data_IF_400937080615
#
_entry.id   IF_400937080615
#
_cell.length_a   1.000
_cell.length_b   1.000
_cell.length_c   1.000
_cell.angle_alpha   90.00
_cell.angle_beta   90.00
_cell.angle_gamma   90.00
#
_symmetry.space_group_name_H-M   'P 1'
#
loop_
_entity.id
_entity.type
_entity.pdbx_description
1 polymer ?
#
# COMPACT_ATOMS: atom_id res chain seq x y z
N UNK A 1 12.18 42.68 -55.34
CA UNK A 1 10.64 42.48 -55.57
C UNK A 1 9.87 42.12 -53.85
N UNK A 2 9.43 42.96 -52.76
CA UNK A 2 8.57 42.90 -52.32
C UNK A 2 8.36 41.84 -51.17
N UNK A 3 8.55 42.16 -49.76
CA UNK A 3 8.63 42.26 -48.72
C UNK A 3 6.93 42.17 -48.19
N UNK A 4 7.06 41.10 -46.74
CA UNK A 4 6.19 40.99 -45.58
C UNK A 4 6.33 39.96 -45.53
N UNK A 5 6.94 40.60 -43.87
CA UNK A 5 6.01 40.56 -41.96
C UNK A 5 5.62 39.50 -41.86
N UNK A 6 5.97 38.76 -40.67
CA UNK A 6 5.34 38.19 -39.68
C UNK A 6 6.27 38.46 -38.51
N UNK A 7 5.92 39.25 -37.67
CA UNK A 7 6.32 40.27 -36.52
C UNK A 7 4.83 39.10 -35.97
N UNK A 8 4.93 38.41 -34.45
CA UNK A 8 3.93 38.13 -34.03
C UNK A 8 4.35 38.80 -32.38
N UNK A 9 3.80 39.24 -32.17
CA UNK A 9 3.60 39.90 -30.42
C UNK A 9 2.81 39.10 -29.82
N UNK A 10 3.78 38.60 -28.90
CA UNK A 10 2.37 38.42 -27.71
C UNK A 10 2.20 39.34 -26.38
N UNK A 11 1.28 39.80 -26.55
CA UNK A 11 1.12 40.93 -25.35
C UNK A 11 1.01 40.26 -24.22
N UNK A 12 2.36 41.11 -23.11
CA UNK A 12 1.88 41.09 -21.83
C UNK A 12 0.48 41.63 -21.60
N UNK A 13 -0.11 40.97 -20.81
CA UNK A 13 -1.73 41.36 -20.20
C UNK A 13 -1.22 41.04 -18.47
N UNK A 14 -0.82 42.09 -18.15
CA UNK A 14 -0.97 42.46 -16.36
C UNK A 14 -2.49 42.75 -15.96
N UNK A 15 -2.48 41.48 -15.82
CA UNK A 15 -4.07 41.69 -14.91
C UNK A 15 -3.65 41.91 -13.31
N UNK A 16 -4.31 43.55 -12.99
CA UNK A 16 -4.25 44.12 -11.55
C UNK A 16 -5.54 43.49 -11.25
N UNK A 17 -6.10 42.93 -10.24
CA UNK A 17 -6.96 42.34 -9.52
C UNK A 17 -6.90 42.97 -8.14
N UNK A 18 -8.02 43.94 -8.18
CA UNK A 18 -7.91 44.66 -6.89
C UNK A 18 -8.69 43.45 -6.41
N UNK A 19 -8.97 43.07 -4.16
CA UNK A 19 -9.84 42.61 -3.83
C UNK A 19 -10.34 43.78 -2.53
N UNK A 20 -11.27 44.26 -2.61
CA UNK A 20 -11.52 45.00 -1.42
C UNK A 20 -13.13 44.31 -1.41
N UNK A 21 -12.93 43.90 -0.20
CA UNK A 21 -14.65 43.60 0.41
C UNK A 21 -14.49 43.45 1.86
N UNK A 22 -14.95 44.69 2.21
CA UNK A 22 -15.77 44.95 3.57
C UNK A 22 -16.17 43.63 4.21
N UNK A 23 -15.58 43.34 5.57
CA UNK A 23 -16.59 43.50 6.82
C UNK A 23 -18.20 43.55 6.34
N UNK A 24 -18.55 42.53 6.95
CA UNK A 24 -19.39 41.73 7.37
C UNK A 24 -19.92 40.86 8.45
N UNK A 25 -19.95 41.66 9.73
CA UNK A 25 -19.76 40.96 11.07
C UNK A 25 -21.58 40.44 11.41
N UNK A 26 -21.69 39.48 11.15
CA UNK A 26 -22.88 38.29 11.49
C UNK A 26 -21.97 37.67 12.83
N UNK A 27 -22.57 37.67 13.70
CA UNK A 27 -22.49 37.26 15.04
C UNK A 27 -23.33 36.29 15.10
N UNK A 28 -22.50 34.49 14.67
CA UNK A 28 -22.93 33.55 15.67
C UNK A 28 -22.14 33.32 16.42
N UNK A 29 -22.63 33.39 17.58
CA UNK A 29 -22.33 33.02 19.32
C UNK A 29 -22.08 31.48 18.87
N UNK A 30 -21.01 30.83 18.30
CA UNK A 30 -20.59 29.42 18.84
C UNK A 30 -20.38 28.99 20.27
N UNK A 31 -21.93 28.47 20.56
CA UNK A 31 -21.87 27.60 21.68
C UNK A 31 -20.75 26.45 21.93
N UNK A 32 -19.57 27.09 22.27
CA UNK A 32 -18.84 26.05 22.26
C UNK A 32 -19.58 25.26 23.71
N UNK A 33 -19.79 24.10 23.49
CA UNK A 33 -20.26 23.11 24.57
C UNK A 33 -19.04 22.86 25.44
N UNK A 34 -18.79 23.54 25.99
CA UNK A 34 -17.70 22.94 27.04
C UNK A 34 -17.93 21.66 27.74
N UNK A 35 -18.78 20.69 27.53
CA UNK A 35 -19.01 19.58 28.24
C UNK A 35 -17.21 18.50 28.38
N UNK A 36 -17.49 18.16 29.56
CA UNK A 36 -16.33 17.65 29.59
C UNK A 36 -16.37 16.21 28.98
N UNK A 37 -15.56 15.90 28.11
CA UNK A 37 -15.17 15.19 27.45
C UNK A 37 -14.60 13.99 28.15
N UNK A 38 -15.39 13.67 29.36
CA UNK A 38 -15.00 12.14 30.24
C UNK A 38 -14.91 11.28 29.49
N UNK A 39 -13.86 10.20 29.43
CA UNK A 39 -13.85 9.09 28.48
C UNK A 39 -13.24 9.40 27.32
N UNK A 40 -12.07 10.50 27.26
CA UNK A 40 -10.90 9.87 26.38
C UNK A 40 -10.25 8.81 26.82
N UNK A 41 -11.13 7.48 26.33
CA UNK A 41 -10.00 6.52 26.06
C UNK A 41 -8.94 6.24 25.67
N UNK A 42 -7.62 5.85 26.23
CA UNK A 42 -6.29 6.50 26.44
C UNK A 42 -6.42 5.31 25.31
N UNK A 43 -6.58 5.13 24.24
CA UNK A 43 -6.45 4.72 23.06
C UNK A 43 -4.39 4.59 22.86
N UNK A 44 -4.22 5.32 23.25
CA UNK A 44 -2.62 6.19 23.20
C UNK A 44 -1.40 5.52 23.27
N UNK A 45 -1.61 4.36 24.11
CA UNK A 45 -0.64 3.17 24.77
C UNK A 45 -0.58 1.75 23.68
N UNK A 46 -0.15 2.02 22.28
CA UNK A 46 0.31 0.90 21.84
C UNK A 46 1.00 -0.13 22.23
N UNK A 47 0.55 -1.24 22.93
CA UNK A 47 1.44 -2.33 22.97
C UNK A 47 3.19 -2.23 22.78
N UNK A 48 3.77 -2.42 23.99
CA UNK A 48 5.31 -1.83 24.29
C UNK A 48 5.75 -3.04 23.18
N UNK A 49 5.07 -4.33 23.29
CA UNK A 49 6.23 -5.36 22.41
C UNK A 49 5.68 -5.19 20.90
N UNK A 50 4.62 -4.91 20.73
CA UNK A 50 3.90 -4.53 18.99
C UNK A 50 4.61 -3.48 18.85
N UNK A 51 5.28 -2.55 19.69
CA UNK A 51 6.25 -1.27 19.03
C UNK A 51 7.43 -1.95 18.80
N UNK A 52 7.75 -2.61 19.71
CA UNK A 52 9.65 -2.83 19.98
C UNK A 52 9.50 -4.18 18.35
N UNK A 53 8.65 -4.83 18.35
CA UNK A 53 8.49 -5.87 17.02
C UNK A 53 8.31 -4.85 15.87
N UNK A 54 7.51 -4.20 15.83
CA UNK A 54 7.38 -3.23 14.34
C UNK A 54 8.82 -1.66 14.33
N UNK A 55 9.55 -1.62 15.24
CA UNK A 55 10.88 -1.18 15.29
C UNK A 55 11.98 -2.49 14.62
N UNK A 56 12.03 -3.51 15.65
CA UNK A 56 12.97 -4.72 14.67
C UNK A 56 12.45 -4.95 13.20
N UNK A 57 11.36 -4.93 12.65
CA UNK A 57 10.97 -5.14 11.40
C UNK A 57 11.60 -3.95 10.19
N UNK A 58 11.24 -2.63 10.75
CA UNK A 58 11.74 -1.71 10.40
C UNK A 58 13.16 -1.49 10.26
N UNK A 59 13.76 -2.03 11.04
CA UNK A 59 15.25 -2.28 10.93
C UNK A 59 15.95 -3.36 10.03
N UNK A 60 15.31 -4.48 9.94
CA UNK A 60 15.51 -5.11 9.08
C UNK A 60 15.25 -4.96 7.83
N UNK A 61 13.73 -4.44 7.87
CA UNK A 61 13.53 -3.84 5.95
C UNK A 61 14.48 -2.46 5.26
N UNK A 62 15.22 -2.12 6.36
CA UNK A 62 16.20 -0.93 6.08
C UNK A 62 17.49 -1.36 5.66
N UNK A 63 17.80 -2.35 6.34
CA UNK A 63 19.32 -2.71 6.38
C UNK A 63 19.29 -3.01 5.38
N UNK A 64 17.83 -4.46 4.93
CA UNK A 64 18.28 -5.31 3.26
C UNK A 64 18.32 -4.37 1.97
N UNK A 65 17.24 -3.52 2.70
CA UNK A 65 16.90 -1.98 1.62
C UNK A 65 18.36 -1.28 1.41
N UNK A 66 18.98 -0.88 2.29
CA UNK A 66 19.93 0.01 1.92
C UNK A 66 21.61 -1.34 1.61
N UNK A 67 21.05 -2.16 2.08
CA UNK A 67 22.74 -2.99 1.85
C UNK A 67 22.37 -3.61 0.21
N UNK A 68 21.49 -4.16 -0.59
CA UNK A 68 21.32 -4.56 -1.54
C UNK A 68 20.83 -3.66 -2.73
N UNK A 69 20.06 -2.09 -2.65
CA UNK A 69 20.06 -1.16 -3.59
C UNK A 69 21.26 -0.48 -3.52
N UNK A 70 21.99 0.17 -4.41
CA UNK A 70 22.42 1.39 -4.53
C UNK A 70 21.53 2.81 -4.33
N UNK A 71 22.58 3.70 -4.56
CA UNK A 71 21.59 5.05 -4.09
C UNK A 71 21.02 5.49 -5.47
N UNK A 72 21.51 5.39 -6.29
CA UNK A 72 20.74 5.51 -7.83
C UNK A 72 19.18 4.80 -8.14
N UNK A 73 19.63 3.04 -7.49
CA UNK A 73 18.38 2.57 -7.92
C UNK A 73 17.30 3.01 -7.12
N UNK A 74 17.70 2.96 -5.52
CA UNK A 74 16.60 3.94 -5.06
C UNK A 74 15.68 4.86 -5.47
N UNK A 75 16.78 5.99 -5.92
CA UNK A 75 16.25 7.13 -6.30
C UNK A 75 15.13 6.94 -7.96
N UNK A 76 15.81 6.07 -8.70
CA UNK A 76 15.45 6.09 -10.17
C UNK A 76 13.94 4.67 -10.28
N UNK A 77 14.14 3.61 -9.22
CA UNK A 77 12.82 2.72 -8.99
C UNK A 77 11.97 2.56 -8.54
N UNK A 78 12.63 3.06 -7.12
CA UNK A 78 11.82 3.07 -5.82
C UNK A 78 11.50 4.00 -5.16
N UNK A 79 11.60 5.53 -6.13
CA UNK A 79 11.51 6.78 -5.97
C UNK A 79 12.12 7.30 -4.39
N UNK A 80 12.96 6.49 -3.44
CA UNK A 80 13.49 6.73 -2.06
C UNK A 80 14.80 7.42 -2.56
N UNK A 81 14.59 8.84 -1.73
CA UNK A 81 15.83 9.56 -1.97
C UNK A 81 16.23 9.91 -0.52
N UNK A 82 15.82 9.23 0.51
CA UNK A 82 16.39 9.12 1.83
C UNK A 82 17.27 8.49 2.19
N UNK A 83 17.93 8.74 3.61
CA UNK A 83 19.20 8.11 3.85
C UNK A 83 18.81 6.69 4.54
N UNK A 84 19.50 5.68 5.04
CA UNK A 84 19.41 4.88 5.95
C UNK A 84 19.19 5.61 7.08
N UNK A 85 19.67 6.48 8.05
CA UNK A 85 19.63 6.96 9.03
C UNK A 85 17.75 7.94 9.23
N UNK A 86 17.54 8.27 7.82
CA UNK A 86 16.34 8.67 7.52
C UNK A 86 15.20 7.11 7.89
N UNK A 87 15.75 6.14 7.30
CA UNK A 87 14.25 5.04 7.28
C UNK A 87 14.61 4.58 8.49
N UNK A 88 15.67 4.37 9.32
CA UNK A 88 15.64 4.02 10.67
C UNK A 88 15.03 5.09 11.80
N UNK A 89 14.42 5.98 10.95
CA UNK A 89 13.73 7.32 12.10
C UNK A 89 12.73 7.50 11.53
N UNK A 90 12.46 7.73 10.48
CA UNK A 90 10.74 8.07 9.74
C UNK A 90 10.13 6.96 9.89
N UNK A 91 8.96 6.94 10.85
CA UNK A 91 7.73 5.75 11.06
C UNK A 91 7.21 5.38 9.99
N UNK A 92 6.79 6.40 8.88
CA UNK A 92 5.92 6.33 7.79
C UNK A 92 6.13 6.35 6.52
N UNK A 93 7.74 5.90 6.12
CA UNK A 93 8.46 5.96 4.57
C UNK A 93 8.14 4.42 4.57
N UNK A 94 7.77 3.26 5.69
CA UNK A 94 7.86 1.98 4.41
C UNK A 94 5.93 1.68 4.20
N UNK A 95 6.29 1.04 3.22
CA UNK A 95 4.99 0.47 2.92
C UNK A 95 4.39 -0.59 4.10
N UNK A 96 5.00 -0.93 5.32
CA UNK A 96 4.71 -1.61 5.93
C UNK A 96 3.09 -1.24 6.83
N UNK A 97 2.54 -0.05 5.75
CA UNK A 97 0.86 0.19 6.39
C UNK A 97 0.23 -0.16 7.09
N UNK A 98 0.82 -1.51 7.91
CA UNK A 98 -0.02 -1.45 9.17
C UNK A 98 -0.11 -0.29 10.07
N UNK A 99 -1.09 0.60 10.29
CA UNK A 99 -0.88 1.63 11.11
C UNK A 99 -1.20 0.88 12.19
N UNK A 100 -0.12 0.88 13.30
CA UNK A 100 0.13 0.12 14.79
C UNK A 100 -1.02 0.33 15.31
N UNK A 101 -1.79 1.37 15.10
CA UNK A 101 -3.16 2.23 15.72
C UNK A 101 -3.85 1.08 15.76
N UNK A 102 -4.38 0.69 14.27
CA UNK A 102 -5.16 -0.34 13.55
C UNK A 102 -5.04 -1.81 13.98
N UNK A 103 -3.43 -1.90 14.74
CA UNK A 103 -3.24 -2.78 14.16
C UNK A 103 -3.12 -3.23 15.87
N UNK A 104 -2.78 -2.58 16.72
CA UNK A 104 -2.88 -2.58 18.21
C UNK A 104 -4.46 -2.56 18.44
N UNK A 105 -5.75 -1.99 17.83
CA UNK A 105 -6.98 -1.76 18.32
C UNK A 105 -7.46 -3.28 18.20
N UNK A 106 -7.32 -3.81 16.72
CA UNK A 106 -7.29 -5.29 16.80
C UNK A 106 -7.43 -6.41 17.51
N UNK A 107 -5.78 -6.41 17.68
CA UNK A 107 -5.61 -6.77 18.77
C UNK A 107 -6.06 -6.85 20.12
N UNK A 108 -6.64 -5.53 20.37
CA UNK A 108 -7.21 -5.08 21.95
C UNK A 108 -8.55 -5.62 22.04
N UNK A 109 -9.45 -5.84 20.79
CA UNK A 109 -10.53 -6.57 20.55
C UNK A 109 -10.14 -7.92 20.22
N UNK A 110 -9.67 -8.43 20.30
CA UNK A 110 -9.00 -9.69 20.10
C UNK A 110 -9.47 -10.85 18.72
N UNK A 111 -9.59 -9.32 17.61
CA UNK A 111 -9.97 -9.81 16.24
C UNK A 111 -8.59 -10.43 15.76
N UNK A 112 -7.25 -9.89 16.22
CA UNK A 112 -6.11 -10.84 15.83
C UNK A 112 -5.51 -11.07 17.11
N UNK A 113 -5.09 -12.17 16.87
CA UNK A 113 -4.06 -12.76 17.93
C UNK A 113 -2.30 -13.02 17.02
N UNK A 114 -1.28 -12.07 17.87
CA UNK A 114 -0.49 -12.48 17.53
C UNK A 114 0.78 -13.66 18.15
N UNK A 115 1.38 -14.27 17.24
CA UNK A 115 2.23 -15.44 17.34
C UNK A 115 3.56 -15.03 17.27
N UNK A 116 4.10 -15.07 18.33
CA UNK A 116 5.60 -13.84 18.63
C UNK A 116 6.68 -14.66 17.57
N UNK A 117 6.62 -16.06 18.04
CA UNK A 117 7.63 -16.87 17.64
C UNK A 117 7.27 -17.07 16.01
N UNK A 118 6.28 -16.90 15.51
CA UNK A 118 6.05 -16.57 13.95
C UNK A 118 6.65 -15.30 13.42
N UNK A 119 6.72 -14.14 14.58
CA UNK A 119 7.10 -12.76 14.36
C UNK A 119 8.54 -12.82 14.05
N UNK A 120 9.15 -13.30 15.07
CA UNK A 120 10.34 -13.89 14.99
C UNK A 120 11.14 -14.17 13.82
N UNK A 121 10.35 -15.54 13.70
CA UNK A 121 10.54 -15.94 11.80
C UNK A 121 10.41 -15.17 10.53
N UNK A 122 9.50 -14.04 11.05
CA UNK A 122 9.51 -12.76 10.08
C UNK A 122 10.64 -11.96 10.07
N UNK A 123 11.14 -11.90 11.05
CA UNK A 123 12.43 -10.82 10.91
C UNK A 123 13.39 -11.46 10.64
N UNK A 124 13.44 -12.82 11.15
CA UNK A 124 14.55 -13.33 10.79
C UNK A 124 14.68 -14.00 8.86
N UNK A 125 13.26 -13.80 8.71
CA UNK A 125 13.24 -13.89 6.76
C UNK A 125 13.68 -12.90 6.44
N UNK A 126 13.34 -11.70 6.57
CA UNK A 126 13.84 -10.63 6.39
C UNK A 126 15.13 -10.14 5.89
N UNK A 127 16.30 -10.91 7.17
CA UNK A 127 17.17 -10.63 7.19
C UNK A 127 18.29 -11.16 6.67
N UNK A 128 17.64 -12.71 6.13
CA UNK A 128 18.12 -13.48 5.85
C UNK A 128 18.19 -13.30 4.00
N UNK A 129 17.11 -13.12 3.38
CA UNK A 129 16.26 -12.94 2.14
C UNK A 129 17.70 -12.22 1.35
N UNK A 130 17.50 -12.87 0.19
CA UNK A 130 18.41 -12.45 -1.49
C UNK A 130 18.22 -11.21 -1.35
N UNK A 131 18.68 -10.14 -1.73
CA UNK A 131 18.88 -9.06 -2.36
C UNK A 131 17.59 -9.37 -3.80
N UNK A 132 17.90 -10.20 -4.61
CA UNK A 132 17.08 -10.85 -5.75
C UNK A 132 15.69 -11.00 -4.93
N UNK A 133 15.33 -11.66 -3.90
CA UNK A 133 13.89 -12.32 -3.62
C UNK A 133 13.39 -10.96 -2.94
N UNK A 134 13.93 -10.23 -2.11
CA UNK A 134 13.79 -9.06 -1.04
C UNK A 134 13.42 -7.52 -2.01
N UNK A 135 13.46 -7.34 -3.37
CA UNK A 135 13.51 -6.99 -4.64
C UNK A 135 12.68 -7.35 -5.31
N UNK A 136 11.95 -7.87 -5.49
CA UNK A 136 10.85 -8.79 -6.03
C UNK A 136 9.36 -7.95 -5.81
N UNK A 137 8.44 -7.36 -7.00
CA UNK A 137 7.65 -6.64 -6.42
C UNK A 137 6.47 -7.39 -6.01
N UNK A 138 6.12 -8.53 -5.47
CA UNK A 138 5.38 -9.00 -4.60
C UNK A 138 5.31 -8.79 -3.22
N UNK A 139 4.97 -8.17 -2.37
CA UNK A 139 4.36 -7.66 -1.29
C UNK A 139 5.01 -8.45 -0.60
N UNK A 140 6.19 -8.53 0.25
CA UNK A 140 7.24 -9.47 1.30
C UNK A 140 6.22 -10.21 2.56
N UNK A 141 4.88 -9.24 2.81
CA UNK A 141 3.98 -9.26 3.60
C UNK A 141 3.76 -10.98 3.25
N UNK A 142 3.18 -11.28 1.86
CA UNK A 142 2.43 -12.27 2.14
C UNK A 142 3.15 -13.45 1.31
N UNK A 143 4.63 -13.16 1.30
CA UNK A 143 5.52 -14.19 0.86
C UNK A 143 6.56 -15.14 1.58
N UNK A 144 6.94 -13.76 2.35
CA UNK A 144 7.80 -14.76 3.74
C UNK A 144 7.55 -14.98 4.66
N UNK A 145 8.17 -16.24 5.05
CA UNK A 145 7.62 -17.24 6.33
C UNK A 145 7.80 -16.48 7.77
N UNK A 146 6.93 -16.65 8.22
CA UNK A 146 6.39 -16.05 9.60
C UNK A 146 5.31 -15.10 9.43
N UNK A 147 5.62 -14.11 8.61
CA UNK A 147 5.12 -12.37 8.22
C UNK A 147 3.76 -12.96 8.38
N UNK A 148 3.10 -13.93 6.98
CA UNK A 148 1.84 -13.96 7.37
C UNK A 148 0.98 -14.81 8.70
N UNK A 149 1.95 -15.58 8.97
CA UNK A 149 1.56 -16.82 10.41
C UNK A 149 1.40 -15.77 11.47
N UNK A 150 2.36 -14.92 11.78
CA UNK A 150 2.12 -14.37 12.66
C UNK A 150 0.94 -13.51 13.24
N UNK A 151 -0.17 -13.34 12.51
CA UNK A 151 -1.20 -12.45 12.67
C UNK A 151 -2.15 -13.70 12.28
N UNK A 152 -3.24 -13.98 13.72
CA UNK A 152 -4.13 -15.08 13.50
C UNK A 152 -5.54 -14.55 13.49
N UNK A 153 -5.78 -14.12 12.47
CA UNK A 153 -7.34 -13.98 12.31
C UNK A 153 -8.54 -14.88 13.04
N UNK A 154 -9.22 -13.94 13.71
CA UNK A 154 -10.54 -14.26 14.74
C UNK A 154 -11.78 -14.17 14.33
N UNK A 155 -11.79 -12.95 13.42
CA UNK A 155 -13.43 -13.13 12.45
C UNK A 155 -13.55 -13.84 11.65
N UNK A 156 -14.95 -14.12 11.86
CA UNK A 156 -15.78 -15.26 11.14
C UNK A 156 -16.44 -13.98 9.97
N UNK A 157 -16.84 -14.31 8.77
CA UNK A 157 -17.48 -14.07 7.67
C UNK A 157 -18.69 -12.96 8.25
N UNK A 158 -19.23 -12.25 8.17
CA UNK A 158 -20.18 -11.33 8.67
C UNK A 158 -20.15 -10.19 9.86
N UNK A 159 -18.85 -10.60 10.32
CA UNK A 159 -18.35 -9.80 11.32
C UNK A 159 -17.40 -8.54 10.90
N UNK A 160 -17.75 -7.28 11.40
CA UNK A 160 -17.10 -6.01 11.54
C UNK A 160 -15.57 -6.36 11.76
N UNK A 161 -15.13 -5.55 10.24
CA UNK A 161 -13.35 -5.79 10.45
C UNK A 161 -12.81 -4.48 9.63
N UNK A 162 -11.70 -4.34 10.25
CA UNK A 162 -10.84 -2.89 9.58
C UNK A 162 -9.33 -3.62 8.66
N UNK A 163 -9.05 -4.43 9.30
CA UNK A 163 -7.92 -5.06 8.30
C UNK A 163 -8.27 -6.48 7.71
N UNK A 164 -7.62 -6.69 6.51
CA UNK A 164 -7.99 -7.99 5.86
C UNK A 164 -7.26 -9.03 6.85
N UNK A 165 -6.30 -8.78 7.57
CA UNK A 165 -5.90 -9.91 8.61
C UNK A 165 -6.39 -10.40 9.87
N UNK A 166 -7.53 -8.95 9.69
CA UNK A 166 -8.96 -9.79 11.04
C UNK A 166 -9.57 -10.97 10.85
N UNK A 167 -9.46 -10.85 9.63
CA UNK A 167 -10.79 -11.76 8.49
C UNK A 167 -10.21 -13.30 8.46
N UNK A 168 -10.62 -14.55 8.96
CA UNK A 168 -10.19 -15.97 8.71
C UNK A 168 -10.15 -16.05 7.48
N UNK A 169 -10.69 -15.17 6.34
CA UNK A 169 -11.21 -15.39 4.94
C UNK A 169 -9.58 -14.55 4.64
N UNK A 170 -9.03 -13.99 5.11
CA UNK A 170 -8.15 -12.81 4.92
C UNK A 170 -8.80 -11.90 3.89
N UNK A 171 -10.15 -11.40 4.36
CA UNK A 171 -10.49 -10.21 3.28
C UNK A 171 -11.67 -9.69 3.80
N UNK A 172 -11.44 -8.68 4.28
CA UNK A 172 -12.68 -7.03 4.42
C UNK A 172 -13.07 -6.39 3.73
N UNK A 173 -13.95 -7.01 2.99
CA UNK A 173 -15.29 -6.24 2.20
C UNK A 173 -15.11 -4.74 2.71
N UNK A 174 -15.02 -4.02 1.84
CA UNK A 174 -14.78 -2.37 2.20
C UNK A 174 -16.46 -2.11 1.79
N UNK A 175 -17.24 -1.55 2.36
CA UNK A 175 -18.30 -0.57 2.13
C UNK A 175 -18.68 0.36 1.71
N UNK A 176 -17.99 0.69 0.40
CA UNK A 176 -17.72 2.09 -0.21
C UNK A 176 -19.01 2.67 -0.90
N UNK A 177 -20.32 1.73 -0.78
CA UNK A 177 -21.49 2.22 -1.31
C UNK A 177 -22.13 3.44 0.25
N UNK A 178 -22.13 2.72 1.30
CA UNK A 178 -22.67 3.21 2.56
C UNK A 178 -21.65 3.64 3.46
N UNK A 179 -21.25 5.20 3.56
CA UNK A 179 -20.05 5.63 4.59
C UNK A 179 -20.54 5.63 5.98
N UNK A 180 -21.72 4.92 6.39
CA UNK A 180 -21.79 4.59 7.58
C UNK A 180 -21.71 3.46 8.23
N UNK A 181 -22.30 2.60 6.80
CA UNK A 181 -21.97 0.86 7.27
C UNK A 181 -20.39 0.40 7.20
N UNK A 182 -20.28 -0.84 8.17
CA UNK A 182 -19.41 -0.99 8.70
C UNK A 182 -18.41 -2.08 7.33
N UNK A 183 -17.44 -2.24 7.17
CA UNK A 183 -16.50 -3.30 6.80
C UNK A 183 -16.78 -4.35 7.35
N UNK A 184 -17.27 -5.45 6.66
CA UNK A 184 -17.42 -6.64 6.92
C UNK A 184 -16.62 -7.91 6.66
N UNK A 185 -15.89 -8.54 7.15
CA UNK A 185 -14.95 -10.00 6.96
C UNK A 185 -16.34 -10.67 5.65
N UNK A 186 -15.90 -11.03 4.23
CA UNK A 186 -16.32 -11.78 3.80
C UNK A 186 -15.05 -12.72 3.15
N UNK A 187 -16.20 -13.69 1.92
CA UNK A 187 -14.84 -14.40 1.41
C UNK A 187 -14.97 -13.48 0.24
N UNK A 188 -13.32 -13.96 -0.18
CA UNK A 188 -12.82 -13.40 -1.49
C UNK A 188 -12.71 -13.83 -2.62
N UNK A 189 -13.23 -13.04 -3.28
CA UNK A 189 -13.83 -13.00 -4.67
C UNK A 189 -12.52 -14.41 -5.84
N UNK A 190 -13.17 -15.56 -6.07
CA UNK A 190 -11.87 -16.43 -6.80
C UNK A 190 -11.65 -16.12 -7.93
N UNK A 191 -11.18 -17.07 -9.03
CA UNK A 191 -10.67 -17.21 -10.05
C UNK A 191 -12.50 -17.35 -10.96
N UNK A 192 -12.58 -16.20 -11.69
CA UNK A 192 -14.11 -16.69 -12.47
C UNK A 192 -15.17 -15.65 -11.45
N UNK A 193 -14.93 -15.31 -10.62
CA UNK A 193 -16.40 -14.39 -9.99
C UNK A 193 -15.78 -12.82 -10.52
N UNK A 194 -16.89 -12.67 -10.42
CA UNK A 194 -17.03 -10.73 -10.32
C UNK A 194 -16.00 -10.06 -9.28
N UNK A 195 -15.24 -9.12 -9.83
CA UNK A 195 -14.28 -8.29 -9.00
C UNK A 195 -14.56 -6.58 -9.58
N UNK A 196 -16.17 -6.46 -10.02
CA UNK A 196 -16.43 -5.01 -10.31
C UNK A 196 -16.55 -4.28 -8.85
N UNK A 197 -17.01 -4.59 -7.68
CA UNK A 197 -17.11 -4.38 -6.16
C UNK A 197 -15.92 -5.29 -5.26
N UNK A 198 -14.74 -5.58 -5.75
CA UNK A 198 -13.88 -6.84 -4.79
C UNK A 198 -12.32 -6.12 -5.52
N UNK A 199 -11.67 -6.25 -4.54
CA UNK A 199 -10.30 -6.98 -5.38
C UNK A 199 -9.98 -8.77 -5.36
N UNK A 200 -9.71 -9.12 -6.41
CA UNK A 200 -8.88 -10.61 -6.82
C UNK A 200 -7.58 -10.76 -6.09
N UNK A 201 -7.34 -11.88 -5.49
CA UNK A 201 -7.08 -12.91 -4.63
C UNK A 201 -5.39 -12.81 -5.37
N UNK A 202 -4.20 -12.45 -4.34
CA UNK A 202 -2.84 -12.74 -5.11
C UNK A 202 -2.50 -13.76 -5.92
N UNK A 203 -2.16 -12.83 -7.22
CA UNK A 203 -1.66 -14.38 -8.30
C UNK A 203 -2.87 -14.20 -9.35
N UNK A 204 -4.01 -12.87 -9.25
CA UNK A 204 -5.04 -12.73 -9.89
C UNK A 204 -4.87 -11.20 -10.44
N UNK A 205 -5.70 -11.09 -11.37
CA UNK A 205 -5.92 -9.74 -11.64
C UNK A 205 -7.35 -9.26 -12.21
N UNK A 206 -8.25 -8.55 -12.17
CA UNK A 206 -9.67 -8.05 -12.26
C UNK A 206 -9.85 -7.90 -13.86
N UNK A 207 -10.01 -8.44 -15.09
CA UNK A 207 -10.12 -7.62 -15.96
C UNK A 207 -11.05 -6.72 -16.31
N UNK A 208 -10.61 -5.73 -16.61
CA UNK A 208 -11.26 -4.48 -16.94
C UNK A 208 -12.02 -4.61 -18.14
N UNK A 209 -12.52 -5.55 -18.74
CA UNK A 209 -13.31 -5.78 -19.80
C UNK A 209 -14.46 -6.25 -19.28
N UNK A 210 -14.70 -7.13 -18.52
CA UNK A 210 -15.70 -8.63 -18.09
C UNK A 210 -16.06 -8.86 -16.85
N UNK A 211 -14.92 -7.91 -15.97
CA UNK A 211 -14.99 -7.14 -14.30
C UNK A 211 -14.89 -8.85 -14.00
N UNK A 212 -14.18 -9.80 -14.41
CA UNK A 212 -14.12 -11.06 -13.70
C UNK A 212 -12.39 -10.85 -13.24
N UNK A 213 -12.52 -11.92 -12.17
CA UNK A 213 -11.12 -11.98 -11.75
C UNK A 213 -10.46 -13.66 -12.64
N UNK A 214 -8.88 -13.08 -13.00
CA UNK A 214 -8.46 -14.33 -13.85
C UNK A 214 -7.01 -14.33 -13.22
N UNK A 215 -6.21 -15.84 -13.79
CA UNK A 215 -5.26 -15.53 -13.45
C UNK A 215 -4.14 -14.86 -14.15
N UNK A 216 -2.92 -14.47 -13.18
CA UNK A 216 -1.86 -14.37 -14.08
C UNK A 216 -1.19 -15.31 -14.40
N UNK A 217 -0.27 -14.63 -15.92
CA UNK A 217 0.17 -15.25 -16.53
C UNK A 217 1.56 -15.30 -16.05
N UNK A 218 2.27 -16.51 -16.42
CA UNK A 218 3.97 -16.80 -16.16
C UNK A 218 4.57 -16.62 -17.23
N UNK A 219 5.67 -16.28 -17.07
CA UNK A 219 6.83 -15.64 -18.16
C UNK A 219 6.89 -16.32 -19.30
N UNK A 220 6.85 -16.06 -20.06
CA UNK A 220 6.54 -16.57 -21.69
C UNK A 220 5.64 -16.84 -22.21
N UNK A 221 4.52 -16.48 -22.09
CA UNK A 221 2.98 -16.58 -22.01
C UNK A 221 3.07 -14.99 -22.74
N UNK A 222 2.10 -15.51 -24.04
CA UNK A 222 1.35 -14.37 -24.96
C UNK A 222 0.73 -13.20 -23.83
N UNK A 223 1.06 -12.42 -24.05
CA UNK A 223 -0.02 -11.77 -23.07
C UNK A 223 -0.57 -10.53 -24.53
N UNK A 224 -1.34 -9.34 -23.89
CA UNK A 224 -1.99 -8.29 -24.80
C UNK A 224 -1.81 -6.92 -23.41
N UNK A 225 -2.35 -7.60 -22.25
CA UNK A 225 -1.82 -6.05 -21.03
C UNK A 225 -0.34 -6.44 -20.16
N UNK A 226 0.20 -5.72 -19.61
CA UNK A 226 0.73 -5.85 -18.47
C UNK A 226 0.32 -6.67 -17.56
N UNK A 227 -1.28 -6.09 -17.07
CA UNK A 227 -1.29 -6.88 -15.73
C UNK A 227 -2.07 -8.47 -16.07
N UNK A 228 -2.06 -8.63 -17.66
CA UNK A 228 -2.03 -10.34 -17.96
C UNK A 228 -0.70 -10.75 -17.02
N UNK A 229 0.14 -10.47 -16.62
CA UNK A 229 1.77 -11.20 -16.58
C UNK A 229 2.10 -11.07 -14.76
N UNK A 230 2.31 -12.08 -14.14
CA UNK A 230 2.39 -12.19 -13.16
C UNK A 230 3.97 -10.58 -12.69
N UNK A 231 4.33 -10.64 -13.38
CA UNK A 231 5.75 -10.02 -13.35
C UNK A 231 5.01 -8.03 -13.78
N UNK A 232 3.70 -8.57 -13.95
CA UNK A 232 3.11 -7.01 -14.19
C UNK A 232 4.04 -6.53 -15.56
N UNK A 233 4.45 -7.32 -16.24
CA UNK A 233 5.37 -6.87 -17.64
C UNK A 233 4.91 -7.85 -18.73
N UNK A 234 4.62 -7.12 -19.96
CA UNK A 234 4.22 -7.81 -21.21
C UNK A 234 4.81 -6.79 -21.94
N UNK A 235 6.23 -7.48 -22.52
CA UNK A 235 7.14 -6.84 -23.74
C UNK A 235 7.28 -8.03 -24.75
N UNK A 236 8.05 -7.03 -25.82
CA UNK A 236 8.07 -7.96 -27.30
C UNK A 236 9.24 -8.57 -27.11
N UNK A 237 9.31 -9.57 -27.57
CA UNK A 237 10.23 -10.70 -27.66
C UNK A 237 11.12 -10.29 -28.91
N UNK A 238 12.30 -11.05 -29.01
CA UNK A 238 13.00 -11.08 -30.49
C UNK A 238 12.30 -11.28 -31.56
N UNK A 239 11.09 -12.10 -31.84
CA UNK A 239 10.28 -11.94 -32.69
C UNK A 239 8.95 -11.03 -32.78
N UNK A 240 8.83 -9.88 -31.94
CA UNK A 240 8.28 -8.89 -31.44
C UNK A 240 6.38 -9.55 -31.15
N UNK A 241 6.91 -10.62 -30.88
CA UNK A 241 5.24 -10.86 -29.75
C UNK A 241 5.79 -10.39 -28.32
N UNK A 242 4.43 -9.97 -28.13
CA UNK A 242 4.05 -9.70 -26.58
C UNK A 242 4.24 -10.85 -25.72
N UNK A 243 5.07 -10.84 -24.76
CA UNK A 243 5.37 -12.16 -23.98
C UNK A 243 5.55 -11.75 -22.23
N UNK A 244 4.98 -12.60 -21.59
CA UNK A 244 5.25 -11.92 -20.15
C UNK A 244 6.89 -12.35 -19.92
N UNK A 245 7.29 -11.03 -19.23
CA UNK A 245 8.71 -11.34 -18.52
C UNK A 245 9.16 -11.89 -17.04
N UNK A 246 10.05 -12.34 -17.21
CA UNK A 246 10.60 -12.94 -15.53
C UNK A 246 10.30 -11.68 -14.17
N UNK A 247 9.93 -11.90 -13.56
CA UNK A 247 10.02 -11.04 -11.97
C UNK A 247 11.18 -10.61 -12.26
N UNK A 248 11.95 -9.38 -12.22
CA UNK A 248 13.12 -8.90 -12.08
C UNK A 248 12.93 -8.12 -10.85
N UNK A 249 14.26 -8.62 -10.12
CA UNK A 249 14.75 -7.79 -8.78
C UNK A 249 14.73 -6.64 -9.13
N UNK A 250 14.32 -5.45 -8.24
CA UNK A 250 14.45 -3.83 -8.44
C UNK A 250 15.45 -3.38 -8.30
N UNK A 251 16.01 -3.90 -7.26
CA UNK A 251 17.68 -3.71 -6.93
C UNK A 251 18.81 -5.27 -7.45
N UNK A 252 20.22 -4.52 -8.06
CA UNK A 252 20.74 -5.60 -9.12
C UNK A 252 22.48 -5.25 -8.73
N UNK A 253 22.90 -4.01 -8.04
CA UNK A 253 23.88 -3.96 -7.88
C UNK A 253 24.18 -3.65 -6.27
N UNK A 254 23.29 -4.09 -5.65
CA UNK A 254 23.91 -3.86 -3.85
C UNK A 254 25.03 -5.22 -4.00
#
# INVERSE_FOLDING_TARGET
MIQKMFQNQLVMSLVVLTVALSWACGGSTVEIDNRPEDETQDYDEIDPQLRAFAEEVRRAECQVLFGCCDAQERIERLGISYSEDECLTNAGLLPSGLGLAMLNEAIVSERIVVDWDAADMCINAFTTQSCGEFTEREAIRTTLPGCRQMLIPQSENGEECILDEECISGYCHRNVFDEDAVDLCADMSGVGDDCSASTCPSGTFCDSIDYTCRQTLRAGSSCYRAQDCRSNRCEPNDQGELRCTEIAPICVNG
#
